data_IF_900810182903
#
_entry.id   IF_900810182903
#
_cell.length_a   1.000
_cell.length_b   1.000
_cell.length_c   1.000
_cell.angle_alpha   90.00
_cell.angle_beta   90.00
_cell.angle_gamma   90.00
#
_symmetry.space_group_name_H-M   'P 1'
#
loop_
_entity.id
_entity.type
_entity.pdbx_description
1 polymer ?
#
# COMPACT_ATOMS: atom_id res chain seq x y z
N UNK A 1 0.11 -6.96 -13.08
CA UNK A 1 -0.24 -6.54 -12.19
C UNK A 1 0.31 -7.13 -11.11
N UNK A 2 0.10 -8.47 -10.80
CA UNK A 2 0.59 -8.85 -9.58
C UNK A 2 2.02 -8.19 -8.96
N UNK A 3 2.89 -8.24 -9.91
CA UNK A 3 4.54 -8.24 -9.40
C UNK A 3 4.53 -6.68 -8.78
N UNK A 4 3.47 -5.44 -9.65
CA UNK A 4 3.62 -4.36 -9.24
C UNK A 4 2.46 -4.25 -7.44
N UNK A 5 1.99 -5.06 -7.11
CA UNK A 5 1.44 -4.98 -5.58
C UNK A 5 2.39 -6.18 -5.05
N UNK A 6 3.18 -6.61 -5.48
CA UNK A 6 4.05 -7.01 -4.80
C UNK A 6 5.48 -6.38 -4.44
N UNK A 7 5.74 -5.53 -5.24
CA UNK A 7 6.37 -4.58 -5.25
C UNK A 7 6.43 -3.08 -4.17
N UNK A 8 4.69 -3.02 -4.54
CA UNK A 8 4.47 -1.88 -3.13
C UNK A 8 4.46 -2.67 -2.12
N UNK A 9 4.20 -3.85 -1.64
CA UNK A 9 3.99 -4.37 -0.38
C UNK A 9 5.71 -4.80 0.29
N UNK A 10 6.90 -5.17 -0.65
CA UNK A 10 8.13 -5.41 -0.23
C UNK A 10 8.60 -3.91 -0.09
N UNK A 11 8.51 -3.09 -1.02
CA UNK A 11 9.21 -1.70 -1.05
C UNK A 11 8.76 -0.87 -1.14
N UNK A 12 7.63 -0.29 0.04
CA UNK A 12 6.37 0.58 0.02
C UNK A 12 7.55 1.87 0.23
N UNK A 13 7.03 2.67 0.43
CA UNK A 13 7.27 4.67 0.25
C UNK A 13 6.75 4.81 1.66
N UNK A 14 5.88 4.60 1.72
CA UNK A 14 5.04 4.79 3.19
C UNK A 14 4.04 3.27 3.90
N UNK A 15 4.28 2.91 4.68
CA UNK A 15 3.28 2.05 5.55
C UNK A 15 3.00 2.79 6.63
N UNK A 16 1.49 2.71 6.94
CA UNK A 16 0.53 2.96 7.29
C UNK A 16 -0.25 2.12 8.55
N UNK A 17 -0.92 1.95 9.85
CA UNK A 17 -1.43 1.11 10.17
C UNK A 17 -2.90 1.20 9.86
N UNK A 18 -3.78 0.27 9.77
CA UNK A 18 -4.92 0.17 9.12
C UNK A 18 -6.07 -0.13 10.32
N UNK A 19 -6.80 -0.57 10.45
CA UNK A 19 -7.79 -0.99 11.12
C UNK A 19 -7.64 -2.61 11.66
N UNK A 20 -7.58 -2.70 12.55
CA UNK A 20 -6.72 -4.14 13.16
C UNK A 20 -5.29 -4.17 13.14
N UNK A 21 -5.40 -6.06 12.22
CA UNK A 21 -4.42 -5.78 11.79
C UNK A 21 -3.65 -5.37 10.47
N UNK A 22 -4.33 -5.06 9.68
CA UNK A 22 -4.04 -4.16 8.70
C UNK A 22 -3.23 -3.37 8.02
N UNK A 23 -2.30 -3.59 7.24
CA UNK A 23 -1.19 -2.59 7.29
C UNK A 23 -1.58 -2.00 5.52
N UNK A 24 -1.00 -0.74 5.47
CA UNK A 24 -1.63 0.27 4.02
C UNK A 24 0.03 0.12 3.99
N UNK A 25 0.49 -0.38 2.97
CA UNK A 25 1.19 0.21 1.99
C UNK A 25 1.09 1.06 0.96
N UNK A 26 2.19 2.21 0.61
CA UNK A 26 1.90 3.24 -0.12
C UNK A 26 2.62 3.45 -1.24
N UNK A 27 3.18 2.90 -2.41
CA UNK A 27 4.41 3.58 -3.38
C UNK A 27 3.20 4.60 -4.46
N UNK A 28 4.33 5.66 -5.00
CA UNK A 28 4.27 6.28 -5.64
C UNK A 28 4.23 5.69 -7.17
N UNK A 29 2.85 6.15 -8.07
CA UNK A 29 2.90 5.67 -8.90
C UNK A 29 2.79 7.37 -10.48
N UNK A 30 2.76 8.19 -10.42
CA UNK A 30 3.26 9.45 -10.91
C UNK A 30 3.56 10.68 -9.63
N UNK A 31 3.79 11.85 -10.35
CA UNK A 31 3.64 13.20 -9.64
C UNK A 31 2.60 13.05 -8.70
N UNK A 32 1.58 12.99 -9.31
CA UNK A 32 0.23 13.58 -8.24
C UNK A 32 -0.44 12.10 -7.61
N UNK A 33 -0.27 10.86 -8.04
CA UNK A 33 -0.58 9.64 -7.32
C UNK A 33 0.17 8.36 -6.41
N UNK A 34 -0.57 8.16 -5.99
CA UNK A 34 0.26 6.86 -5.26
C UNK A 34 -0.95 5.97 -5.61
N UNK A 35 -0.15 4.65 -5.32
CA UNK A 35 -0.88 3.29 -5.50
C UNK A 35 -1.04 2.95 -3.93
N UNK A 36 -1.87 2.59 -3.09
CA UNK A 36 -2.54 1.77 -1.53
C UNK A 36 -2.63 0.55 -2.15
N UNK A 37 -1.73 -0.32 -1.04
CA UNK A 37 -2.25 -1.33 -1.07
C UNK A 37 -2.38 -2.03 0.59
N UNK A 38 -3.73 -2.58 0.94
CA UNK A 38 -4.16 -3.17 1.98
C UNK A 38 -4.03 -4.56 2.17
N UNK A 39 -3.21 -4.71 3.44
CA UNK A 39 -3.02 -6.42 3.57
C UNK A 39 -2.96 -6.69 4.76
N UNK A 40 -2.92 -7.53 5.13
CA UNK A 40 -2.85 -8.48 6.32
C UNK A 40 -1.49 -9.14 6.19
N UNK A 41 -0.83 -9.73 7.31
CA UNK A 41 0.41 -10.82 7.01
C UNK A 41 -0.63 -11.90 8.49
N UNK A 42 -0.55 -13.07 7.60
CA UNK A 42 -0.74 -14.44 7.76
C UNK A 42 0.42 -15.44 7.40
N UNK A 43 1.28 -16.01 8.70
CA UNK A 43 2.08 -16.23 8.93
C UNK A 43 3.44 -16.14 7.96
N UNK A 44 3.52 -17.04 6.86
CA UNK A 44 4.34 -17.00 5.97
C UNK A 44 3.47 -16.55 4.22
N UNK A 45 1.96 -16.08 4.70
CA UNK A 45 1.36 -15.44 3.35
C UNK A 45 1.58 -13.97 3.84
N UNK A 46 0.78 -13.29 2.64
CA UNK A 46 0.28 -11.67 2.61
C UNK A 46 -1.01 -12.23 2.20
N UNK A 47 -2.28 -11.65 2.74
CA UNK A 47 -3.32 -11.44 2.06
C UNK A 47 -3.47 -10.06 1.38
N UNK A 48 -3.60 -9.71 0.45
CA UNK A 48 -4.21 -8.84 -0.06
C UNK A 48 -5.47 -8.28 -0.07
N UNK A 49 -6.35 -7.23 0.38
CA UNK A 49 -7.67 -7.24 0.96
C UNK A 49 -7.89 -6.18 -0.42
N UNK A 50 -7.28 -4.70 -0.90
CA UNK A 50 -7.92 -4.16 -1.54
C UNK A 50 -6.29 -3.54 -2.05
N UNK A 51 -6.72 -2.72 -3.31
CA UNK A 51 -5.78 -1.64 -3.81
C UNK A 51 -6.57 -0.56 -4.85
N UNK A 52 -6.11 0.52 -4.09
CA UNK A 52 -6.61 1.64 -5.19
C UNK A 52 -5.61 2.90 -5.06
N UNK A 53 -5.76 3.62 -6.36
CA UNK A 53 -5.00 4.49 -6.51
C UNK A 53 -5.15 5.83 -5.39
N UNK A 54 -4.70 6.16 -5.08
CA UNK A 54 -5.11 7.89 -4.21
C UNK A 54 -4.17 9.06 -4.80
N UNK A 55 -4.99 10.24 -4.84
CA UNK A 55 -4.03 11.38 -5.03
C UNK A 55 -3.08 11.34 -3.84
N UNK A 56 -1.91 12.14 -4.23
CA UNK A 56 -0.54 11.82 -3.29
C UNK A 56 -1.11 13.18 -2.00
N UNK A 57 -1.54 13.97 -2.43
CA UNK A 57 -1.73 15.93 -1.63
C UNK A 57 -2.17 14.61 -0.36
N UNK A 58 -3.41 13.69 -0.90
CA UNK A 58 -4.33 13.36 0.55
C UNK A 58 -3.53 12.52 1.71
N UNK A 59 -2.04 11.93 1.44
CA UNK A 59 -1.52 10.91 2.14
C UNK A 59 0.12 11.40 2.45
N UNK A 60 0.59 12.07 1.47
CA UNK A 60 1.72 12.67 2.04
C UNK A 60 1.64 14.05 2.21
N UNK A 61 1.31 14.22 3.69
CA UNK A 61 1.07 15.80 4.49
C UNK A 61 2.29 15.57 5.39
N UNK A 62 2.71 16.81 5.32
CA UNK A 62 3.96 16.84 6.37
C UNK A 62 3.85 16.80 7.21
#
# INVERSE_FOLDING_TARGET
MQKKVEDVIKFPDKIEKGYKNRLVAQKKTSEKHVLRVVHEKEDEKILVITLYPGRRSRYEKD
#
